data_IF_149120415611
#
_entry.id   IF_149120415611
#
_cell.length_a   1.000
_cell.length_b   1.000
_cell.length_c   1.000
_cell.angle_alpha   90.00
_cell.angle_beta   90.00
_cell.angle_gamma   90.00
#
_symmetry.space_group_name_H-M   'P 1'
#
loop_
_entity.id
_entity.type
_entity.pdbx_description
1 polymer ?
#
# COMPACT_ATOMS: atom_id res chain seq x y z
N UNK A 1 -68.07 -14.36 29.50
CA UNK A 1 -66.39 -14.20 29.84
C UNK A 1 -65.86 -14.00 28.69
N UNK A 2 -64.77 -12.94 28.41
CA UNK A 2 -64.20 -12.44 27.28
C UNK A 2 -62.71 -12.35 27.63
N UNK A 3 -62.06 -13.20 26.88
CA UNK A 3 -60.30 -13.01 27.71
C UNK A 3 -59.62 -12.33 26.65
N UNK A 4 -59.03 -11.02 27.34
CA UNK A 4 -58.34 -10.20 26.66
C UNK A 4 -56.89 -10.97 26.21
N UNK A 5 -56.46 -11.29 25.77
CA UNK A 5 -54.43 -11.53 24.70
C UNK A 5 -54.08 -10.24 24.71
N UNK A 6 -52.96 -10.11 25.99
CA UNK A 6 -51.96 -8.93 25.18
C UNK A 6 -51.48 -8.87 24.61
N UNK A 7 -51.16 -8.01 23.08
CA UNK A 7 -50.55 -7.55 22.08
C UNK A 7 -48.67 -7.51 22.47
N UNK A 8 -48.02 -8.63 22.07
CA UNK A 8 -46.22 -8.15 22.70
C UNK A 8 -45.88 -7.21 21.39
N UNK A 9 -45.66 -5.90 22.00
CA UNK A 9 -44.95 -5.27 20.93
C UNK A 9 -43.13 -5.28 20.66
N UNK A 10 -42.98 -5.74 19.88
CA UNK A 10 -41.82 -6.00 19.30
C UNK A 10 -40.83 -4.93 18.80
N UNK A 11 -40.28 -4.17 19.38
CA UNK A 11 -39.50 -2.98 19.71
C UNK A 11 -37.97 -3.63 18.78
N UNK A 12 -38.39 -3.41 17.31
CA UNK A 12 -36.88 -3.67 16.92
C UNK A 12 -35.76 -2.58 16.79
N UNK A 13 -34.75 -2.82 17.58
CA UNK A 13 -33.85 -2.35 17.47
C UNK A 13 -32.73 -1.88 15.95
N UNK A 14 -32.80 -1.16 15.40
CA UNK A 14 -32.47 -0.59 14.18
C UNK A 14 -30.46 -0.16 14.46
N UNK A 15 -30.00 -1.50 14.21
CA UNK A 15 -28.39 -1.13 14.37
C UNK A 15 -28.26 -0.02 13.09
N UNK A 16 -27.74 1.25 13.09
CA UNK A 16 -27.23 1.87 12.13
C UNK A 16 -25.99 1.51 11.71
N UNK A 17 -25.99 0.89 11.12
CA UNK A 17 -24.16 0.61 10.61
C UNK A 17 -23.69 2.00 9.88
N UNK A 18 -23.27 2.71 10.68
CA UNK A 18 -22.65 4.35 9.84
C UNK A 18 -21.39 3.79 9.13
N UNK A 19 -21.76 3.67 8.04
CA UNK A 19 -20.81 3.25 6.76
C UNK A 19 -20.37 4.65 6.62
N UNK A 20 -18.46 5.23 6.93
CA UNK A 20 -17.67 5.77 6.59
C UNK A 20 -17.87 6.23 5.35
N UNK A 21 -17.88 7.32 4.52
CA UNK A 21 -17.62 8.14 3.71
C UNK A 21 -16.35 7.67 2.96
N UNK A 22 -17.18 6.62 1.61
CA UNK A 22 -15.45 6.18 0.35
C UNK A 22 -15.54 6.94 -0.31
N UNK A 23 -15.91 8.61 0.13
CA UNK A 23 -15.67 9.82 -0.79
C UNK A 23 -14.54 10.27 -1.37
N UNK A 24 -13.81 10.10 0.27
CA UNK A 24 -12.63 10.70 -0.07
C UNK A 24 -10.78 9.58 -0.34
N UNK A 25 -11.32 8.70 -0.98
CA UNK A 25 -9.79 7.98 -1.35
C UNK A 25 -9.91 8.35 -2.73
N UNK A 26 -10.83 8.80 -4.02
CA UNK A 26 -10.71 8.94 -5.15
C UNK A 26 -10.31 9.93 -5.74
N UNK A 27 -9.60 11.12 -4.55
CA UNK A 27 -9.15 12.38 -5.10
C UNK A 27 -7.59 12.12 -4.60
N UNK A 28 -7.25 11.47 -3.29
CA UNK A 28 -5.55 11.22 -2.90
C UNK A 28 -4.31 11.86 -4.19
N UNK A 29 -4.00 12.76 -4.33
CA UNK A 29 -2.87 13.01 -5.31
C UNK A 29 -1.71 12.43 -4.89
N UNK A 30 -1.43 12.10 -3.88
CA UNK A 30 -0.27 11.03 -3.19
C UNK A 30 -0.53 10.41 -1.92
N UNK A 31 0.69 10.23 -1.17
CA UNK A 31 0.44 10.01 0.09
C UNK A 31 2.47 10.59 1.06
N UNK A 32 1.97 10.42 2.31
CA UNK A 32 3.39 10.53 3.19
C UNK A 32 3.07 8.87 3.69
N UNK A 33 4.29 8.52 3.73
CA UNK A 33 5.25 7.45 4.34
C UNK A 33 6.01 7.53 5.72
N UNK A 34 5.56 7.38 6.79
CA UNK A 34 6.32 7.59 7.65
C UNK A 34 6.86 6.91 8.39
N UNK A 35 8.29 6.94 8.68
CA UNK A 35 8.81 5.35 9.35
C UNK A 35 8.68 5.83 11.04
N UNK A 36 8.81 4.62 11.43
CA UNK A 36 8.92 4.41 12.84
C UNK A 36 10.10 5.31 13.67
N UNK A 37 11.34 4.97 12.81
CA UNK A 37 12.55 5.68 13.50
C UNK A 37 12.89 7.11 13.31
N UNK A 38 11.53 7.75 12.84
CA UNK A 38 11.62 9.41 12.07
C UNK A 38 11.51 9.34 10.75
N UNK A 39 11.32 10.37 9.75
CA UNK A 39 11.53 10.90 8.72
C UNK A 39 10.54 10.24 8.26
N UNK A 40 10.36 11.03 6.82
CA UNK A 40 8.69 11.10 5.80
C UNK A 40 9.35 10.96 4.28
N UNK A 41 9.02 10.25 3.74
CA UNK A 41 9.13 9.92 2.33
C UNK A 41 7.43 10.92 1.75
N UNK A 42 7.67 11.19 0.81
CA UNK A 42 6.81 12.15 0.10
C UNK A 42 6.63 11.71 -1.39
N UNK A 43 5.09 10.72 -1.63
CA UNK A 43 5.33 10.15 -2.70
C UNK A 43 4.03 10.71 -3.84
N UNK A 44 4.20 11.32 -4.85
CA UNK A 44 3.35 11.44 -5.91
C UNK A 44 2.34 10.13 -6.76
N UNK A 45 1.49 10.04 -6.86
CA UNK A 45 0.73 8.97 -7.71
C UNK A 45 0.55 9.64 -9.33
N UNK A 46 0.55 8.69 -9.90
CA UNK A 46 0.07 8.26 -11.44
C UNK A 46 -0.95 7.62 -11.90
N UNK A 47 -2.05 8.18 -11.46
CA UNK A 47 -3.32 7.61 -12.13
C UNK A 47 -3.85 7.57 -13.35
N UNK A 48 -3.24 8.41 -13.85
CA UNK A 48 -3.68 8.31 -15.37
C UNK A 48 -2.39 7.17 -16.24
N UNK A 49 -1.76 6.88 -15.49
CA UNK A 49 -0.91 5.88 -15.79
C UNK A 49 -1.36 4.25 -15.09
N UNK A 50 -1.05 3.95 -13.77
CA UNK A 50 -1.60 3.38 -13.41
C UNK A 50 -3.20 3.32 -12.47
N UNK A 51 -4.46 3.66 -12.76
CA UNK A 51 -5.67 3.72 -11.85
C UNK A 51 -5.68 3.42 -11.05
N UNK A 52 -5.78 1.76 -11.70
CA UNK A 52 -6.14 0.29 -10.56
C UNK A 52 -5.32 -0.06 -9.73
N UNK A 53 -4.09 0.27 -9.89
CA UNK A 53 -2.87 0.48 -8.84
C UNK A 53 -2.74 1.54 -7.87
N UNK A 54 -2.93 2.50 -8.42
CA UNK A 54 -3.63 4.12 -7.48
C UNK A 54 -4.34 3.64 -6.37
N UNK A 55 -5.56 3.08 -6.99
CA UNK A 55 -6.70 2.68 -6.33
C UNK A 55 -6.60 1.51 -5.11
N UNK A 56 -6.08 0.65 -5.41
CA UNK A 56 -5.64 -0.50 -4.20
C UNK A 56 -4.39 -0.03 -3.61
N UNK A 57 -3.73 0.35 -3.64
CA UNK A 57 -2.46 1.16 -2.84
C UNK A 57 -3.34 1.97 -2.13
N UNK A 58 -4.10 2.91 -2.51
CA UNK A 58 -5.13 4.37 -1.76
C UNK A 58 -5.89 3.35 -0.79
N UNK A 59 -6.60 2.18 -1.58
CA UNK A 59 -7.42 1.62 -0.23
C UNK A 59 -7.16 0.93 0.62
N UNK A 60 -5.72 0.24 0.42
CA UNK A 60 -4.59 -0.46 1.81
C UNK A 60 -4.15 0.62 2.64
N UNK A 61 -3.61 1.39 2.07
CA UNK A 61 -3.24 3.05 3.09
C UNK A 61 -4.24 2.99 4.18
N UNK A 62 -5.00 3.80 3.26
CA UNK A 62 -6.38 4.32 3.94
C UNK A 62 -7.04 3.09 5.19
N UNK A 63 -7.00 1.78 5.06
CA UNK A 63 -7.47 0.82 6.31
C UNK A 63 -6.20 0.59 7.03
N UNK A 64 -4.95 1.43 7.31
CA UNK A 64 -3.72 0.94 7.85
C UNK A 64 -2.97 -0.18 7.25
N UNK A 65 -3.08 -0.83 6.58
CA UNK A 65 -2.69 -2.28 6.18
C UNK A 65 -1.21 -1.99 6.05
N UNK A 66 -0.32 -0.87 5.70
CA UNK A 66 0.97 -0.70 5.51
C UNK A 66 1.47 -0.66 7.14
N UNK A 67 0.61 -0.07 8.22
CA UNK A 67 1.53 0.01 9.56
C UNK A 67 1.98 -1.08 10.19
N UNK A 68 2.79 -0.75 10.91
CA UNK A 68 4.06 -1.77 11.30
C UNK A 68 4.84 -2.47 10.65
N UNK A 69 4.50 -2.61 9.04
CA UNK A 69 5.47 -3.63 8.26
C UNK A 69 6.69 -2.67 7.76
N UNK A 70 7.91 -3.80 7.51
CA UNK A 70 8.76 -3.64 7.44
C UNK A 70 9.60 -3.44 6.21
N UNK A 71 10.53 -2.78 6.02
CA UNK A 71 11.09 -2.79 4.39
C UNK A 71 12.06 -4.21 4.82
N UNK A 72 11.44 -5.38 3.81
CA UNK A 72 12.15 -6.61 3.93
C UNK A 72 13.74 -6.84 3.07
N UNK A 73 13.58 -6.07 1.77
CA UNK A 73 14.51 -5.98 0.77
C UNK A 73 15.23 -4.81 0.81
N UNK A 74 16.67 -4.62 0.97
CA UNK A 74 17.14 -3.25 0.41
C UNK A 74 18.20 -3.52 -0.25
N UNK A 75 18.35 -3.39 -1.30
CA UNK A 75 19.41 -3.49 -2.36
C UNK A 75 20.43 -2.26 -2.72
N UNK A 76 21.33 -2.24 -2.17
CA UNK A 76 21.78 -0.19 -2.76
C UNK A 76 22.48 -0.29 -3.83
N UNK A 77 22.14 1.02 -4.43
CA UNK A 77 21.98 1.89 -5.41
C UNK A 77 20.72 0.77 -6.74
N UNK A 78 20.08 -0.15 -6.13
CA UNK A 78 19.01 -0.79 -7.06
C UNK A 78 17.87 -0.14 -6.22
N UNK A 79 17.01 -0.85 -5.47
CA UNK A 79 15.56 -0.81 -4.56
C UNK A 79 15.33 -0.93 -2.83
N UNK A 80 14.46 -0.40 -2.42
CA UNK A 80 14.21 -0.70 -1.48
C UNK A 80 12.48 -1.32 -1.34
N UNK A 81 12.24 -2.30 -0.56
CA UNK A 81 11.13 -2.85 -1.05
C UNK A 81 10.35 -3.23 0.33
N UNK A 82 9.21 -3.39 0.18
CA UNK A 82 8.00 -3.14 1.39
C UNK A 82 6.82 -3.74 1.13
N UNK A 83 5.67 -3.62 1.96
CA UNK A 83 3.99 -4.13 1.28
C UNK A 83 3.55 -5.59 1.72
N UNK A 84 4.41 -6.77 2.57
CA UNK A 84 4.44 -7.86 3.02
C UNK A 84 3.80 -7.52 4.13
N UNK A 85 2.34 -8.28 4.38
CA UNK A 85 1.55 -7.89 5.57
C UNK A 85 2.29 -9.16 7.05
N UNK A 86 3.08 -10.12 6.44
CA UNK A 86 3.81 -11.47 7.22
C UNK A 86 4.70 -10.59 7.96
N UNK A 87 5.40 -9.67 7.51
CA UNK A 87 6.72 -8.73 8.38
C UNK A 87 5.97 -7.81 9.62
N UNK A 88 4.52 -7.70 9.73
CA UNK A 88 4.51 -7.53 11.13
C UNK A 88 4.87 -7.95 12.17
N UNK A 89 4.40 -9.18 11.87
CA UNK A 89 4.72 -10.20 13.02
C UNK A 89 5.99 -11.29 12.74
N UNK A 90 6.73 -11.59 11.59
CA UNK A 90 8.14 -12.30 11.65
C UNK A 90 8.83 -11.73 11.90
N UNK A 91 9.92 -12.09 12.53
CA UNK A 91 11.47 -11.66 12.02
C UNK A 91 12.14 -10.84 10.94
N UNK A 92 12.52 -10.26 10.92
CA UNK A 92 13.50 -9.86 9.69
C UNK A 92 14.93 -11.11 9.01
N UNK A 93 14.37 -11.65 8.05
CA UNK A 93 15.11 -12.75 7.27
C UNK A 93 14.14 -14.28 7.98
N UNK A 94 13.22 -13.72 8.10
CA UNK A 94 12.04 -15.22 7.88
C UNK A 94 11.89 -15.14 6.36
N UNK A 95 12.11 -16.69 5.97
CA UNK A 95 11.87 -17.08 4.59
C UNK A 95 10.80 -16.68 3.79
N UNK A 96 9.33 -16.52 4.71
CA UNK A 96 8.10 -16.12 4.37
C UNK A 96 7.86 -15.03 3.97
N UNK A 97 8.80 -14.08 4.48
CA UNK A 97 8.74 -12.59 4.19
C UNK A 97 8.90 -12.17 3.11
N UNK A 98 8.48 -11.41 2.29
CA UNK A 98 8.57 -11.25 0.91
C UNK A 98 7.57 -12.30 0.24
N UNK A 99 6.77 -13.26 0.73
CA UNK A 99 6.03 -13.90 0.13
C UNK A 99 4.41 -13.98 0.27
N UNK A 100 4.36 -12.36 1.34
CA UNK A 100 2.40 -12.10 1.23
C UNK A 100 2.30 -11.34 0.42
N UNK A 101 0.89 -10.96 0.86
CA UNK A 101 -0.16 -10.38 0.31
C UNK A 101 -0.96 -9.79 0.70
N UNK A 102 -2.21 -9.01 0.15
CA UNK A 102 -3.61 -8.55 0.82
C UNK A 102 -4.40 -9.53 0.36
N UNK A 103 -4.60 -10.93 0.05
CA UNK A 103 -5.29 -11.92 -0.09
C UNK A 103 -6.07 -12.02 -1.24
N UNK A 104 -5.21 -11.42 -2.86
CA UNK A 104 -5.57 -10.78 -3.94
C UNK A 104 -4.76 -10.80 -4.97
N UNK A 105 -5.21 -10.59 -5.71
CA UNK A 105 -3.59 -10.26 -7.07
C UNK A 105 -4.56 -9.01 -7.69
N UNK A 106 -3.95 -8.09 -8.86
CA UNK A 106 -4.25 -6.60 -9.96
C UNK A 106 -3.55 -6.85 -10.52
N UNK A 107 -4.51 -6.79 -11.64
CA UNK A 107 -3.62 -6.71 -13.29
C UNK A 107 -2.37 -5.78 -13.19
N UNK A 108 -1.13 -6.34 -14.04
CA UNK A 108 -0.49 -5.07 -14.61
C UNK A 108 -1.23 -4.41 -15.37
N UNK A 109 -0.19 -2.89 -14.75
CA UNK A 109 -0.62 -1.54 -15.99
C UNK A 109 0.80 -1.37 -15.82
N UNK A 110 1.42 -1.55 -16.91
CA UNK A 110 2.37 -1.40 -18.00
C UNK A 110 2.42 0.03 -18.70
N UNK A 111 3.32 0.73 -18.47
CA UNK A 111 2.84 2.12 -18.90
C UNK A 111 4.39 2.74 -19.67
N UNK A 112 4.74 3.78 -19.78
CA UNK A 112 5.84 4.25 -20.23
C UNK A 112 7.13 4.98 -19.31
N UNK A 113 6.18 5.35 -18.12
CA UNK A 113 7.40 5.63 -16.95
C UNK A 113 8.32 5.17 -17.06
N UNK A 114 9.75 5.65 -16.80
CA UNK A 114 10.84 4.87 -16.32
C UNK A 114 11.30 4.98 -15.20
N UNK A 115 11.93 3.85 -14.39
CA UNK A 115 12.36 3.23 -13.64
C UNK A 115 14.03 3.87 -13.20
N UNK A 116 13.52 5.67 -12.89
CA UNK A 116 14.36 6.65 -12.58
C UNK A 116 14.34 6.23 -11.25
N UNK A 117 15.53 7.43 -10.39
CA UNK A 117 15.77 7.68 -9.21
C UNK A 117 14.57 7.83 -8.31
N UNK A 118 14.18 7.25 -7.46
CA UNK A 118 12.84 7.72 -6.50
C UNK A 118 11.40 7.30 -7.22
N UNK A 119 11.56 6.30 -8.12
CA UNK A 119 10.16 6.04 -8.57
C UNK A 119 9.72 4.85 -7.82
N UNK A 120 8.47 4.36 -7.76
CA UNK A 120 7.75 4.00 -6.96
C UNK A 120 6.94 3.14 -7.82
N UNK A 121 6.90 1.89 -7.58
CA UNK A 121 6.38 0.68 -8.82
C UNK A 121 5.81 -1.22 -7.80
N UNK A 122 4.92 -1.60 -8.33
CA UNK A 122 4.82 -2.69 -7.97
C UNK A 122 5.58 -3.76 -7.99
N UNK A 123 6.02 -4.47 -6.76
CA UNK A 123 6.99 -5.56 -7.06
C UNK A 123 5.61 -6.78 -7.38
N UNK A 124 5.90 -7.85 -8.01
CA UNK A 124 5.07 -9.11 -8.15
C UNK A 124 6.01 -10.82 -8.75
N UNK A 125 5.67 -11.61 -8.70
CA UNK A 125 5.94 -13.20 -8.84
C UNK A 125 6.45 -12.72 -10.69
N UNK A 126 6.72 -14.14 -10.87
CA UNK A 126 6.97 -13.95 -12.55
C UNK A 126 5.72 -13.93 -12.85
N UNK A 127 4.35 -14.23 -12.92
CA UNK A 127 3.38 -13.70 -13.62
C UNK A 127 3.56 -12.02 -13.04
N UNK A 128 2.38 -11.51 -14.31
CA UNK A 128 2.47 -10.09 -14.31
C UNK A 128 1.26 -9.48 -13.56
N UNK A 129 -0.10 -10.55 -13.00
CA UNK A 129 -1.09 -10.00 -13.11
C UNK A 129 -0.72 -10.48 -11.25
N UNK A 130 0.31 -10.99 -10.81
CA UNK A 130 0.54 -11.32 -9.36
C UNK A 130 0.59 -10.32 -8.48
N UNK A 131 0.80 -8.86 -9.02
CA UNK A 131 0.96 -7.91 -8.08
C UNK A 131 -0.36 -7.49 -7.01
N UNK A 132 0.18 -7.40 -5.61
CA UNK A 132 -1.18 -7.42 -4.95
C UNK A 132 -0.95 -6.24 -3.86
N UNK A 133 -0.06 -6.03 -2.53
CA UNK A 133 0.36 -4.94 -1.80
C UNK A 133 1.97 -4.47 -2.10
N UNK A 134 3.20 -5.39 -2.13
CA UNK A 134 4.59 -5.23 -2.20
C UNK A 134 4.48 -3.81 -2.97
N UNK A 135 5.19 -3.06 -3.11
CA UNK A 135 5.82 -2.22 -3.62
C UNK A 135 7.32 -1.94 -3.58
N UNK A 136 8.22 -1.55 -4.25
CA UNK A 136 9.42 -0.75 -4.64
C UNK A 136 9.48 0.67 -4.43
N UNK A 137 10.50 1.11 -4.05
CA UNK A 137 11.16 2.53 -4.69
C UNK A 137 12.70 2.25 -5.24
N UNK A 138 13.09 2.70 -5.94
CA UNK A 138 14.16 3.01 -7.02
C UNK A 138 15.17 3.95 -6.02
N UNK A 139 16.48 3.50 -6.10
CA UNK A 139 17.50 4.18 -5.29
C UNK A 139 18.15 4.74 -6.51
N UNK A 140 18.42 4.14 -7.79
CA UNK A 140 19.18 4.37 -9.13
C UNK A 140 17.87 3.92 -9.90
N UNK A 141 18.40 4.94 -10.92
CA UNK A 141 17.72 4.08 -12.62
C UNK A 141 17.75 2.13 -12.75
N UNK A 142 17.27 1.88 -13.36
CA UNK A 142 16.80 0.48 -13.09
C UNK A 142 15.94 0.72 -15.10
N UNK A 143 16.29 0.46 -16.04
CA UNK A 143 15.95 0.39 -17.37
C UNK A 143 15.40 -0.61 -17.67
N UNK A 144 16.22 -1.54 -17.25
CA UNK A 144 15.61 -3.17 -17.45
C UNK A 144 14.26 -4.10 -16.99
N UNK A 145 13.47 -2.86 -16.13
CA UNK A 145 12.36 -3.29 -15.65
C UNK A 145 11.74 -2.51 -16.41
N UNK A 146 11.52 -0.94 -16.88
CA UNK A 146 10.70 -0.64 -18.02
C UNK A 146 9.98 -1.24 -18.40
N UNK A 147 8.50 -1.05 -18.81
CA UNK A 147 7.72 -1.94 -19.41
C UNK A 147 7.31 -3.29 -18.57
N UNK A 148 8.04 -3.78 -17.63
CA UNK A 148 8.20 -4.83 -17.16
C UNK A 148 7.22 -5.20 -15.61
N UNK A 149 7.22 -3.77 -15.29
CA UNK A 149 6.61 -3.67 -13.73
C UNK A 149 5.63 -2.20 -14.22
N UNK A 150 4.52 -2.31 -13.19
CA UNK A 150 3.72 -0.96 -12.82
C UNK A 150 4.25 0.02 -12.08
N UNK A 151 4.63 0.78 -13.12
CA UNK A 151 5.13 2.43 -12.31
C UNK A 151 3.69 2.90 -11.68
N UNK A 152 3.44 3.54 -10.10
CA UNK A 152 2.77 3.95 -9.92
C UNK A 152 2.77 5.57 -9.87
N UNK A 153 4.08 5.31 -9.33
CA UNK A 153 4.23 7.18 -8.49
C UNK A 153 5.78 7.67 -8.39
N UNK A 154 5.66 8.44 -7.86
CA UNK A 154 7.19 8.81 -7.84
C UNK A 154 7.33 9.57 -6.16
N UNK A 155 9.16 9.49 -5.35
CA UNK A 155 9.23 10.27 -4.86
C UNK A 155 9.25 11.98 -4.81
N UNK A 156 8.64 12.59 -4.39
CA UNK A 156 9.03 14.01 -4.44
C UNK A 156 9.21 14.76 -3.12
N UNK A 157 9.47 14.18 -2.37
CA UNK A 157 10.32 14.58 -0.82
C UNK A 157 10.49 13.40 -0.42
N UNK A 158 12.06 13.73 0.71
CA UNK A 158 12.72 12.61 1.40
C UNK A 158 13.24 11.91 1.13
N UNK A 159 13.83 11.76 -0.16
CA UNK A 159 14.89 11.04 -0.96
C UNK A 159 15.98 10.44 0.31
N UNK A 160 16.66 11.08 0.94
CA UNK A 160 17.36 10.90 1.78
C UNK A 160 16.90 10.30 2.83
N UNK A 161 15.40 10.10 3.48
CA UNK A 161 15.32 9.32 3.95
C UNK A 161 14.87 7.79 3.51
N UNK A 162 14.71 7.67 2.16
CA UNK A 162 14.52 6.35 1.45
C UNK A 162 16.15 6.05 1.34
N UNK A 163 17.22 6.42 1.04
CA UNK A 163 18.52 5.86 1.12
C UNK A 163 19.11 5.64 2.42
N UNK A 164 18.75 6.11 3.44
CA UNK A 164 18.95 5.57 5.08
C UNK A 164 18.01 4.16 5.62
N UNK A 165 16.97 3.78 4.96
CA UNK A 165 16.27 2.98 5.18
C UNK A 165 17.24 1.52 5.04
N UNK A 166 17.00 0.66 6.21
CA UNK A 166 17.65 -0.48 6.49
C UNK A 166 16.63 -2.15 6.53
N UNK A 167 16.71 -2.71 6.04
CA UNK A 167 15.88 -4.09 6.40
C UNK A 167 15.67 -4.26 7.83
N UNK A 168 14.23 -4.51 8.11
CA UNK A 168 14.00 -4.18 9.39
C UNK A 168 13.18 -2.68 9.73
N UNK A 169 13.37 -1.70 9.09
CA UNK A 169 12.88 -0.35 9.20
C UNK A 169 11.51 -0.61 9.06
N UNK A 170 10.56 -0.35 10.07
CA UNK A 170 9.20 0.09 10.44
C UNK A 170 8.38 1.77 9.66
N UNK A 171 7.41 0.91 8.54
CA UNK A 171 6.42 1.71 8.34
C UNK A 171 5.98 2.30 9.74
N UNK A 172 5.62 3.05 10.06
CA UNK A 172 4.79 3.79 11.44
C UNK A 172 3.50 4.22 11.04
N UNK A 173 3.25 4.70 9.85
CA UNK A 173 2.09 4.81 8.82
C UNK A 173 2.07 5.36 7.45
N UNK A 174 0.89 5.41 6.34
CA UNK A 174 0.62 5.96 5.47
C UNK A 174 -0.16 6.49 4.99
N UNK A 175 -0.39 7.77 5.40
CA UNK A 175 -1.69 8.80 5.20
C UNK A 175 -1.71 9.38 3.86
N UNK A 176 -2.78 9.64 3.10
CA UNK A 176 -2.91 10.08 2.06
C UNK A 176 -3.15 11.16 2.05
N UNK A 177 -2.47 11.90 1.08
CA UNK A 177 -2.42 13.66 0.79
C UNK A 177 -3.70 13.87 -0.41
N UNK A 178 -4.25 15.32 -0.53
CA UNK A 178 -5.13 15.49 -1.80
C UNK A 178 -4.16 16.67 -2.88
#
# INVERSE_FOLDING_TARGET
>A
MRRTVPRLVMLALAVGVLAAPALAQDKAKGAVITLQKGGEIRIEFFPADAPKTVENFVKLAGQGFYDGQFFHRVEPGFVVQAGDPQSKTLAPGDRRVGTGGPGYSIKAEFNKQKHERGVIAMARSQDPDSAGSQFYITLAAAPFLDGKYTVFGKVVSGMDVVEGIKVGDRIASIKLVN
#
